data_IF_285854466613
#
_entry.id   IF_285854466613
#
_cell.length_a   1.000
_cell.length_b   1.000
_cell.length_c   1.000
_cell.angle_alpha   90.00
_cell.angle_beta   90.00
_cell.angle_gamma   90.00
#
_symmetry.space_group_name_H-M   'P 1'
#
loop_
_entity.id
_entity.type
_entity.pdbx_description
1 polymer ?
#
# COMPACT_ATOMS: atom_id res chain seq x y z
N UNK A 1 -27.22 16.32 2.45
CA UNK A 1 -27.58 14.94 2.12
C UNK A 1 -27.00 14.43 0.94
N UNK A 2 -26.32 13.17 1.09
CA UNK A 2 -25.88 12.41 0.34
C UNK A 2 -27.08 11.81 -0.85
N UNK A 3 -27.18 11.86 -2.01
CA UNK A 3 -27.92 11.07 -2.81
C UNK A 3 -27.72 9.37 -3.32
N UNK A 4 -28.62 9.11 -1.92
CA UNK A 4 -28.39 7.18 -1.98
C UNK A 4 -28.48 6.59 -3.35
N UNK A 5 -28.26 5.47 -4.37
CA UNK A 5 -27.00 5.10 -2.68
C UNK A 5 -25.52 5.63 -3.25
N UNK A 6 -24.77 5.27 -1.79
CA UNK A 6 -24.00 6.01 -1.68
C UNK A 6 -22.72 5.20 -2.00
N UNK A 7 -21.60 5.01 -2.59
CA UNK A 7 -19.85 4.48 -2.29
C UNK A 7 -18.97 5.23 -1.77
N UNK A 8 -18.34 3.81 -0.73
CA UNK A 8 -17.25 4.82 -0.02
C UNK A 8 -15.77 4.22 -0.55
N UNK A 9 -15.16 4.80 -0.87
CA UNK A 9 -13.89 4.19 -1.42
C UNK A 9 -12.88 4.71 -0.54
N UNK A 10 -11.84 4.22 0.90
CA UNK A 10 -10.84 4.41 1.53
C UNK A 10 -9.60 4.13 1.22
N UNK A 11 -8.77 4.77 1.36
CA UNK A 11 -7.37 4.34 1.48
C UNK A 11 -7.31 3.29 2.80
N UNK A 12 -6.16 3.04 3.12
CA UNK A 12 -5.74 2.03 4.39
C UNK A 12 -4.98 2.54 5.47
N UNK A 13 -3.66 2.99 5.19
CA UNK A 13 -2.51 3.39 5.51
C UNK A 13 -2.04 4.68 5.83
N UNK A 14 -2.63 5.44 7.14
CA UNK A 14 -2.52 6.90 7.24
C UNK A 14 -3.68 7.71 6.90
N UNK A 15 -4.76 6.41 6.39
CA UNK A 15 -6.10 6.87 6.32
C UNK A 15 -7.01 6.37 7.48
N UNK A 16 -7.08 5.15 7.95
CA UNK A 16 -7.88 4.21 8.76
C UNK A 16 -7.26 3.39 9.22
N UNK A 17 -5.60 3.22 8.82
CA UNK A 17 -4.61 1.95 10.39
C UNK A 17 -3.72 3.35 10.37
N UNK A 18 -3.35 3.56 11.35
CA UNK A 18 -2.37 4.32 12.20
C UNK A 18 -1.30 3.71 12.93
N UNK A 19 0.01 3.10 12.35
CA UNK A 19 1.19 2.86 13.13
C UNK A 19 0.79 1.33 12.85
N UNK A 20 0.58 1.05 11.70
CA UNK A 20 -0.05 -0.65 11.69
C UNK A 20 -1.27 -0.83 12.31
N UNK A 21 -1.94 0.07 13.02
CA UNK A 21 -3.11 -0.76 14.03
C UNK A 21 -4.40 -0.04 13.09
N UNK A 22 -5.20 -1.16 12.87
CA UNK A 22 -6.88 -0.17 12.18
C UNK A 22 -7.32 0.63 13.64
N UNK A 23 -8.16 1.54 12.96
CA UNK A 23 -8.77 2.18 13.64
C UNK A 23 -10.09 0.96 14.19
N UNK A 24 -10.01 1.25 16.24
CA UNK A 24 -11.24 0.42 16.83
C UNK A 24 -12.54 0.98 16.17
N UNK A 25 -12.45 2.14 15.85
CA UNK A 25 -14.10 2.05 15.18
C UNK A 25 -14.46 1.61 13.45
N UNK A 26 -13.45 1.39 13.15
CA UNK A 26 -13.71 0.90 11.54
C UNK A 26 -14.50 -0.62 11.54
N UNK A 27 -13.79 -2.19 12.27
CA UNK A 27 -14.76 -2.50 11.95
C UNK A 27 -16.22 -2.62 12.37
N UNK A 28 -16.59 -2.04 13.68
CA UNK A 28 -18.16 -1.79 13.67
C UNK A 28 -18.67 -0.96 12.60
N UNK A 29 -18.08 -0.13 12.12
CA UNK A 29 -18.24 0.79 11.07
C UNK A 29 -18.71 -0.26 9.52
N UNK A 30 -17.95 -0.62 9.34
CA UNK A 30 -17.77 -1.83 8.24
C UNK A 30 -18.82 -2.86 8.55
N UNK A 31 -19.06 -3.43 9.51
CA UNK A 31 -20.18 -4.17 9.85
C UNK A 31 -22.16 -3.67 9.24
N UNK A 32 -22.17 -2.10 10.22
CA UNK A 32 -23.09 -1.16 10.25
C UNK A 32 -23.64 -0.83 8.31
N UNK A 33 -22.42 -0.58 7.74
CA UNK A 33 -22.54 -0.41 6.43
C UNK A 33 -22.95 -1.42 5.51
N UNK A 34 -22.32 -2.92 5.88
CA UNK A 34 -22.62 -3.72 4.98
C UNK A 34 -24.21 -4.36 5.29
N UNK A 35 -24.97 -3.79 6.66
CA UNK A 35 -26.23 -4.01 6.67
C UNK A 35 -26.79 -3.12 5.74
N UNK A 36 -26.55 -2.32 5.26
CA UNK A 36 -27.52 -1.32 4.44
C UNK A 36 -27.00 -1.54 3.00
N UNK A 37 -28.43 -1.27 2.06
CA UNK A 37 -28.57 -2.12 0.70
C UNK A 37 -27.98 -0.40 0.41
N UNK A 38 -28.15 0.41 0.50
CA UNK A 38 -27.92 1.48 -0.14
C UNK A 38 -26.29 2.50 0.18
N UNK A 39 -25.69 1.76 1.43
CA UNK A 39 -24.54 1.91 1.63
C UNK A 39 -23.00 0.92 0.83
N UNK A 40 -22.13 1.03 -0.49
CA UNK A 40 -21.01 -0.05 -0.26
C UNK A 40 -19.80 0.22 0.14
N UNK A 41 -18.95 0.02 0.66
CA UNK A 41 -17.72 0.26 1.30
C UNK A 41 -16.72 -0.53 0.55
N UNK A 42 -15.80 0.04 -0.27
CA UNK A 42 -14.05 -0.28 -1.09
C UNK A 42 -13.22 0.05 -0.39
N UNK A 43 -12.31 -0.76 0.12
CA UNK A 43 -10.85 -0.38 0.65
C UNK A 43 -9.98 -0.57 -0.44
N UNK A 44 -9.13 0.70 -0.84
CA UNK A 44 -8.21 0.62 -2.58
C UNK A 44 -7.11 1.30 -0.82
N UNK A 45 -6.51 0.41 -1.84
CA UNK A 45 -4.75 0.11 -0.77
C UNK A 45 -3.40 0.04 -1.70
N UNK A 46 -2.40 0.62 -1.49
CA UNK A 46 -0.65 -0.25 -2.03
C UNK A 46 -0.76 -1.65 -1.58
N UNK A 47 -1.31 -1.83 -0.65
CA UNK A 47 -1.17 -3.71 -0.01
C UNK A 47 -1.51 -4.30 -1.05
N UNK A 48 -1.19 -5.82 -1.18
CA UNK A 48 -1.60 -7.29 -1.70
C UNK A 48 -2.72 -7.16 -0.35
N UNK A 49 -3.73 -8.14 -1.31
CA UNK A 49 -5.11 -9.13 -0.33
C UNK A 49 -4.51 -9.17 0.72
N UNK A 50 -3.45 -9.77 1.00
CA UNK A 50 -2.64 -10.64 2.21
C UNK A 50 -2.63 -9.22 3.59
N UNK A 51 -1.97 -8.77 3.18
CA UNK A 51 -1.50 -7.10 3.77
C UNK A 51 -2.84 -6.70 4.26
N UNK A 52 -3.89 -6.40 3.45
CA UNK A 52 -5.12 -5.82 3.69
C UNK A 52 -5.86 -6.47 5.05
N UNK A 53 -5.77 -8.03 4.63
CA UNK A 53 -6.69 -9.00 5.62
C UNK A 53 -5.70 -8.98 6.95
N UNK A 54 -4.30 -9.16 6.64
CA UNK A 54 -3.67 -8.90 7.79
C UNK A 54 -4.26 -7.62 8.88
N UNK A 55 -4.45 -6.62 8.47
CA UNK A 55 -4.75 -4.97 9.01
C UNK A 55 -6.51 -5.28 9.83
N UNK A 56 -7.19 -5.62 8.93
CA UNK A 56 -8.83 -5.80 9.32
C UNK A 56 -9.25 -7.29 9.57
N UNK A 57 -8.67 -7.97 9.89
CA UNK A 57 -8.94 -9.49 9.96
C UNK A 57 -10.35 -9.89 9.25
N UNK A 58 -11.87 -10.35 10.16
CA UNK A 58 -12.52 -10.73 9.28
C UNK A 58 -13.65 -9.49 9.32
N UNK A 59 -13.14 -8.18 9.17
CA UNK A 59 -14.04 -7.34 9.02
C UNK A 59 -13.91 -7.39 6.77
N UNK A 60 -12.83 -7.96 6.70
CA UNK A 60 -12.85 -7.93 5.27
C UNK A 60 -14.30 -8.73 4.63
N UNK A 61 -14.74 -9.30 5.30
CA UNK A 61 -15.80 -9.88 4.63
C UNK A 61 -17.26 -8.70 4.79
N UNK A 62 -17.14 -8.12 5.50
CA UNK A 62 -18.09 -6.65 5.39
C UNK A 62 -17.94 -5.74 3.94
N UNK A 63 -16.74 -5.77 2.84
CA UNK A 63 -16.51 -4.50 2.20
C UNK A 63 -17.14 -5.59 1.00
N UNK A 64 -17.69 -4.63 -0.02
CA UNK A 64 -18.60 -4.73 -1.59
C UNK A 64 -17.60 -5.60 -1.89
N UNK A 65 -15.83 -4.60 -2.05
CA UNK A 65 -14.94 -4.77 -2.75
C UNK A 65 -13.67 -4.82 -2.58
N UNK A 66 -12.69 -4.71 -2.50
CA UNK A 66 -11.06 -4.14 -2.67
C UNK A 66 -10.36 -3.53 -4.18
N UNK A 67 -9.67 -2.74 -4.07
CA UNK A 67 -8.85 -2.16 -4.82
C UNK A 67 -7.72 -2.55 -4.21
N UNK A 68 -6.77 -3.54 -4.34
CA UNK A 68 -5.46 -3.34 -3.85
C UNK A 68 -4.35 -3.20 -4.76
N UNK A 69 -2.90 -3.00 -4.15
CA UNK A 69 -1.86 -2.98 -5.41
C UNK A 69 -1.61 -1.60 -6.12
N UNK A 70 -2.36 -0.39 -5.48
CA UNK A 70 -2.43 0.69 -6.07
C UNK A 70 -3.62 0.82 -7.33
N UNK A 71 -4.24 0.00 -7.65
CA UNK A 71 -5.74 -0.43 -8.81
C UNK A 71 -5.10 -1.39 -9.54
N UNK A 72 -3.66 -1.93 -9.37
CA UNK A 72 -3.84 -3.47 -10.24
C UNK A 72 -4.38 -4.40 -10.17
N UNK A 73 -5.27 -4.49 -8.87
CA UNK A 73 -5.78 -5.93 -8.55
C UNK A 73 -7.52 -5.09 -8.25
N UNK A 74 -8.68 -5.73 -8.81
CA UNK A 74 -9.70 -5.08 -8.38
C UNK A 74 -10.76 -6.68 -8.12
N UNK A 75 -11.17 -6.58 -6.83
CA UNK A 75 -12.28 -7.51 -6.54
C UNK A 75 -13.61 -6.80 -6.06
N UNK A 76 -14.74 -7.27 -6.61
CA UNK A 76 -15.71 -7.24 -6.33
C UNK A 76 -16.24 -8.75 -5.90
N UNK A 77 -16.99 -9.17 -4.56
CA UNK A 77 -17.32 -10.19 -4.23
C UNK A 77 -17.05 -11.36 -4.93
N UNK A 78 -16.92 -12.40 -5.77
CA UNK A 78 -16.23 -13.43 -6.27
C UNK A 78 -15.20 -13.28 -7.37
N UNK A 79 -15.95 -11.87 -7.93
CA UNK A 79 -14.90 -11.50 -9.11
C UNK A 79 -13.71 -10.58 -9.30
N UNK A 80 -12.57 -11.09 -10.19
CA UNK A 80 -11.37 -10.04 -9.95
C UNK A 80 -11.11 -10.07 -11.45
N UNK A 81 -10.61 -8.87 -11.18
CA UNK A 81 -9.84 -7.76 -12.86
C UNK A 81 -8.57 -7.15 -12.10
N UNK A 82 -7.46 -8.10 -13.14
CA UNK A 82 -5.79 -7.64 -12.83
C UNK A 82 -5.46 -6.92 -14.22
N UNK A 83 -4.76 -6.22 -13.81
CA UNK A 83 -3.97 -5.20 -14.56
C UNK A 83 -2.45 -4.87 -14.34
N UNK A 84 -2.11 -6.19 -15.05
CA UNK A 84 -0.34 -6.43 -15.15
C UNK A 84 0.36 -5.20 -15.63
N UNK A 85 1.97 -5.17 -15.11
CA UNK A 85 2.52 -4.75 -15.88
C UNK A 85 2.90 -5.45 -17.23
N UNK A 86 3.84 -4.76 -18.07
CA UNK A 86 4.26 -5.88 -19.41
C UNK A 86 5.43 -5.97 -18.51
N UNK A 87 5.73 -7.38 -19.35
CA UNK A 87 7.16 -8.01 -18.62
C UNK A 87 8.22 -7.86 -19.19
N UNK A 88 8.18 -6.85 -20.28
CA UNK A 88 10.03 -5.93 -20.67
C UNK A 88 9.86 -5.01 -19.63
N UNK A 89 9.10 -4.22 -19.36
CA UNK A 89 8.83 -3.23 -17.99
C UNK A 89 9.24 -3.98 -16.35
N UNK A 90 8.99 -5.00 -16.22
CA UNK A 90 9.10 -5.99 -14.94
C UNK A 90 11.00 -6.34 -14.88
N UNK A 91 11.49 -6.58 -16.23
CA UNK A 91 12.42 -7.27 -16.50
C UNK A 91 13.11 -5.87 -16.04
N UNK A 92 13.21 -4.81 -16.51
CA UNK A 92 13.59 -3.56 -16.89
C UNK A 92 13.92 -2.77 -15.20
N UNK A 93 12.89 -3.19 -14.67
CA UNK A 93 12.54 -2.35 -13.67
C UNK A 93 13.57 -3.41 -12.38
N UNK A 94 13.64 -4.45 -12.04
CA UNK A 94 14.12 -6.02 -11.59
C UNK A 94 15.78 -6.21 -11.74
N UNK A 95 16.08 -5.81 -13.34
CA UNK A 95 17.24 -5.75 -13.89
C UNK A 95 18.14 -4.25 -13.21
N UNK A 96 17.39 -3.54 -13.25
CA UNK A 96 18.11 -1.83 -12.16
C UNK A 96 18.03 -2.02 -11.23
N UNK A 97 17.01 -2.41 -10.24
CA UNK A 97 17.52 -2.56 -8.77
C UNK A 97 18.16 -3.56 -8.29
N UNK A 98 18.09 -4.91 -9.02
CA UNK A 98 19.45 -5.63 -8.70
C UNK A 98 20.79 -5.23 -8.96
N UNK A 99 21.11 -4.68 -9.97
CA UNK A 99 22.45 -3.92 -10.28
C UNK A 99 22.78 -2.87 -9.33
N UNK A 100 22.04 -2.16 -8.65
CA UNK A 100 21.89 -1.08 -7.36
C UNK A 100 22.29 -1.85 -5.92
N UNK A 101 21.89 -2.84 -6.38
CA UNK A 101 21.94 -3.98 -5.15
C UNK A 101 20.53 -3.33 -4.64
N UNK A 102 19.27 -3.13 -4.75
CA UNK A 102 18.14 -2.51 -3.95
C UNK A 102 17.48 -3.91 -3.48
N UNK A 103 17.24 -4.32 -2.69
CA UNK A 103 15.91 -5.53 -2.51
C UNK A 103 14.72 -5.22 -3.12
N UNK A 104 14.27 -5.95 -3.85
CA UNK A 104 12.97 -6.13 -4.19
C UNK A 104 12.01 -7.33 -4.11
N UNK A 105 10.77 -6.87 -4.17
CA UNK A 105 9.65 -8.12 -4.68
C UNK A 105 8.77 -7.64 -5.48
N UNK A 106 8.31 -8.68 -6.46
CA UNK A 106 6.91 -8.73 -7.44
C UNK A 106 6.00 -9.41 -6.59
N UNK A 107 4.63 -9.02 -6.78
CA UNK A 107 3.22 -9.36 -6.42
C UNK A 107 2.34 -9.53 -7.40
N UNK A 108 1.88 -10.69 -7.32
CA UNK A 108 1.30 -11.29 -8.23
C UNK A 108 -0.38 -11.58 -7.58
N UNK A 109 -0.87 -11.02 -6.81
CA UNK A 109 -1.99 -11.14 -6.07
C UNK A 109 -2.44 -11.75 -4.87
N UNK A 110 -2.12 -12.76 -4.87
CA UNK A 110 -2.23 -13.83 -4.58
C UNK A 110 -0.89 -14.99 -4.12
N UNK A 111 -0.10 -14.03 -4.19
CA UNK A 111 1.79 -14.45 -3.96
C UNK A 111 2.30 -13.49 -4.37
N UNK A 112 3.93 -13.75 -4.28
CA UNK A 112 4.98 -12.70 -4.16
C UNK A 112 6.15 -13.43 -4.20
N UNK A 113 7.17 -12.82 -5.12
CA UNK A 113 8.68 -13.43 -5.33
C UNK A 113 9.44 -12.07 -4.70
N UNK A 114 10.38 -12.63 -3.91
CA UNK A 114 11.03 -11.70 -2.76
C UNK A 114 12.25 -12.12 -4.02
N UNK A 115 13.15 -11.01 -4.48
CA UNK A 115 14.93 -11.12 -4.82
C UNK A 115 15.66 -10.29 -3.31
N UNK A 116 16.49 -11.08 -2.73
CA UNK A 116 17.22 -10.88 -1.71
C UNK A 116 18.66 -10.56 -2.37
N UNK A 117 19.30 -9.15 -1.74
CA UNK A 117 20.45 -9.18 -2.42
C UNK A 117 21.55 -9.70 -1.78
N UNK A 118 21.89 -10.27 -3.02
CA UNK A 118 23.13 -11.67 -2.61
C UNK A 118 22.98 -12.67 -2.05
N UNK A 119 23.77 -13.98 -2.26
CA UNK A 119 23.48 -15.29 -1.93
C UNK A 119 25.01 -14.92 -0.54
N UNK A 120 24.38 -15.40 0.92
CA UNK A 120 24.94 -15.35 2.12
C UNK A 120 26.46 -16.45 2.05
N UNK A 121 26.56 -17.31 0.59
CA UNK A 121 27.66 -18.08 0.37
C UNK A 121 28.93 -18.08 -0.65
N UNK A 122 29.41 -16.55 -0.38
CA UNK A 122 30.30 -16.02 -1.13
C UNK A 122 31.00 -15.06 0.08
N UNK A 123 31.43 -15.98 1.16
CA UNK A 123 32.60 -14.83 1.73
C UNK A 123 34.12 -16.28 1.51
N UNK A 124 34.84 -15.31 0.59
CA UNK A 124 36.31 -15.95 0.61
C UNK A 124 37.20 -15.89 1.67
N UNK A 125 36.63 -16.76 2.90
CA UNK A 125 37.58 -17.32 3.69
C UNK A 125 37.37 -18.65 3.44
N UNK A 126 38.40 -19.74 2.37
CA UNK A 126 38.95 -20.90 2.62
C UNK A 126 40.01 -20.16 3.77
N UNK A 127 39.69 -20.74 4.92
CA UNK A 127 40.98 -20.89 6.17
C UNK A 127 40.74 -21.94 6.81
N UNK A 128 41.52 -22.96 6.83
CA UNK A 128 41.28 -24.09 7.29
C UNK A 128 41.19 -24.20 8.75
N UNK A 129 40.36 -25.01 9.25
CA UNK A 129 40.56 -25.40 10.40
C UNK A 129 40.78 -27.10 10.93
N UNK A 130 41.67 -27.18 11.22
CA UNK A 130 42.51 -28.88 11.60
C UNK A 130 41.76 -29.37 12.45
N UNK A 131 42.10 -30.49 13.14
CA UNK A 131 41.01 -31.24 13.90
C UNK A 131 41.81 -30.82 15.05
N UNK A 132 40.70 -30.93 16.79
CA UNK A 132 41.14 -31.38 17.72
C UNK A 132 40.01 -31.64 18.28
N UNK A 133 40.27 -33.08 18.74
CA UNK A 133 39.25 -33.67 19.47
C UNK A 133 39.10 -33.42 20.92
N UNK A 134 37.56 -33.49 21.23
CA UNK A 134 37.45 -34.08 22.89
C UNK A 134 36.20 -34.09 23.49
N UNK A 135 35.63 -35.72 23.98
CA UNK A 135 34.58 -35.89 24.29
C UNK A 135 33.89 -35.23 25.50
N UNK A 136 32.64 -35.25 25.95
CA UNK A 136 31.98 -36.07 27.10
C UNK A 136 30.38 -35.95 26.92
N UNK A 137 30.20 -37.41 27.06
CA UNK A 137 28.78 -37.77 27.78
C UNK A 137 27.24 -37.50 27.80
N UNK A 138 26.36 -38.29 27.73
CA UNK A 138 25.43 -38.76 27.50
C UNK A 138 24.37 -37.69 28.58
N UNK A 139 22.78 -37.78 27.89
CA UNK A 139 21.14 -37.42 28.69
C UNK A 139 20.77 -38.04 30.27
N UNK A 140 20.02 -37.80 30.72
CA UNK A 140 18.53 -37.32 30.01
C UNK A 140 17.65 -36.45 31.33
N UNK A 141 16.56 -36.45 30.23
CA UNK A 141 14.99 -36.30 30.86
C UNK A 141 14.90 -35.37 32.09
N UNK A 142 13.47 -34.42 31.54
CA UNK A 142 12.55 -34.29 32.20
C UNK A 142 11.84 -32.98 32.64
N UNK A 143 10.82 -32.52 31.85
CA UNK A 143 9.81 -31.42 32.67
C UNK A 143 9.23 -30.64 31.89
N UNK A 144 8.30 -30.78 31.57
CA UNK A 144 6.82 -29.91 30.85
C UNK A 144 6.20 -29.06 31.80
N UNK A 145 6.71 -27.45 31.43
CA UNK A 145 6.25 -26.30 31.50
C UNK A 145 5.94 -25.17 30.51
N UNK A 146 4.45 -25.27 30.17
CA UNK A 146 3.82 -24.12 29.35
C UNK A 146 3.85 -22.55 30.21
N UNK A 147 4.45 -22.15 29.83
CA UNK A 147 5.19 -20.62 30.13
C UNK A 147 4.59 -19.51 28.71
N UNK A 148 4.01 -18.82 28.69
CA UNK A 148 3.45 -17.53 28.43
C UNK A 148 5.23 -17.19 27.31
N UNK A 149 5.17 -16.91 26.03
CA UNK A 149 6.41 -16.53 25.15
C UNK A 149 5.99 -14.69 25.05
N UNK A 150 6.65 -14.12 25.88
CA UNK A 150 7.38 -13.00 26.19
C UNK A 150 8.12 -13.03 24.91
N UNK A 151 8.54 -12.38 24.31
CA UNK A 151 9.61 -11.61 22.79
C UNK A 151 10.62 -11.40 23.49
N UNK A 152 11.33 -12.22 24.17
CA UNK A 152 12.96 -12.04 24.75
C UNK A 152 13.91 -12.99 23.39
N UNK A 153 14.29 -11.54 23.20
CA UNK A 153 15.78 -11.57 22.33
C UNK A 153 16.77 -12.69 22.54
N UNK A 154 16.99 -13.51 21.62
CA UNK A 154 18.32 -14.12 21.75
C UNK A 154 18.67 -14.53 20.64
N UNK A 155 19.75 -13.88 19.89
CA UNK A 155 20.63 -13.79 19.31
C UNK A 155 20.98 -15.56 18.46
N UNK A 156 20.34 -16.40 17.80
CA UNK A 156 20.81 -17.80 16.88
C UNK A 156 21.25 -17.47 15.73
N UNK A 157 22.19 -17.30 15.19
CA UNK A 157 22.68 -17.13 13.67
C UNK A 157 22.10 -17.54 12.64
N UNK A 158 21.68 -16.52 12.37
CA UNK A 158 20.79 -16.35 10.69
C UNK A 158 21.59 -15.31 9.98
N UNK A 159 21.87 -15.29 8.76
CA UNK A 159 22.44 -14.70 7.83
C UNK A 159 22.13 -12.93 7.82
N UNK A 160 23.21 -12.74 8.41
CA UNK A 160 22.82 -10.64 8.26
C UNK A 160 22.89 -10.83 7.05
N UNK A 161 21.73 -9.79 6.47
CA UNK A 161 21.84 -8.87 5.53
C UNK A 161 21.19 -10.04 4.19
N UNK A 162 20.39 -10.73 4.48
CA UNK A 162 19.44 -11.55 3.69
C UNK A 162 17.93 -11.06 3.21
N UNK A 163 17.89 -10.19 4.57
CA UNK A 163 16.09 -9.69 4.27
C UNK A 163 16.27 -8.61 5.03
N UNK A 164 17.35 -7.17 4.52
CA UNK A 164 17.63 -5.98 5.03
C UNK A 164 16.43 -5.70 4.04
N UNK A 165 15.50 -4.93 4.77
CA UNK A 165 14.67 -3.71 4.34
C UNK A 165 13.32 -4.52 3.91
N UNK A 166 13.25 -5.94 3.85
CA UNK A 166 12.17 -6.94 3.48
C UNK A 166 11.56 -7.83 4.67
N UNK A 167 12.00 -7.15 6.24
CA UNK A 167 11.67 -8.04 7.08
C UNK A 167 9.98 -8.19 7.15
N UNK A 168 9.48 -7.85 6.78
CA UNK A 168 8.07 -7.35 6.82
C UNK A 168 7.73 -8.54 5.68
N UNK A 169 7.87 -8.78 5.25
CA UNK A 169 7.69 -10.02 3.91
C UNK A 169 7.76 -11.52 4.47
N UNK A 170 9.13 -11.26 5.07
CA UNK A 170 9.82 -12.72 5.44
C UNK A 170 8.48 -13.70 5.62
N UNK A 171 7.59 -13.56 6.99
CA UNK A 171 6.71 -14.51 7.79
C UNK A 171 5.30 -14.68 6.82
N UNK A 172 5.40 -14.45 5.65
CA UNK A 172 4.20 -14.42 5.05
C UNK A 172 4.36 -15.80 3.76
N UNK A 173 3.65 -16.93 4.32
CA UNK A 173 3.28 -18.48 3.61
C UNK A 173 3.66 -18.36 1.74
N UNK A 174 3.16 -17.07 1.26
CA UNK A 174 2.85 -17.09 0.09
C UNK A 174 3.93 -16.54 -0.55
N UNK A 175 5.00 -16.66 -0.06
CA UNK A 175 6.41 -15.18 -0.84
C UNK A 175 7.14 -16.64 -0.86
N UNK A 176 7.78 -16.81 -2.50
CA UNK A 176 8.99 -17.38 -2.86
C UNK A 176 10.24 -16.27 -2.91
N UNK A 177 11.57 -17.01 -2.64
CA UNK A 177 12.89 -16.17 -1.67
C UNK A 177 13.86 -16.48 -3.15
N UNK A 178 14.48 -15.41 -4.03
CA UNK A 178 15.55 -15.96 -5.21
C UNK A 178 16.23 -14.99 -4.59
N UNK A 179 17.73 -15.05 -5.26
CA UNK A 179 19.03 -14.39 -5.10
C UNK A 179 19.55 -14.20 -6.66
N UNK A 180 18.95 -14.67 -7.73
CA UNK A 180 18.74 -14.59 -9.21
C UNK A 180 17.62 -13.89 -10.09
N UNK A 181 17.53 -12.74 -10.65
CA UNK A 181 17.06 -11.70 -11.28
C UNK A 181 15.84 -12.75 -12.36
N UNK A 182 16.83 -13.85 -12.95
CA UNK A 182 16.19 -14.54 -13.93
C UNK A 182 15.25 -15.43 -13.13
N UNK A 183 15.41 -15.85 -11.76
CA UNK A 183 13.83 -16.67 -11.25
C UNK A 183 13.21 -15.81 -10.74
N UNK A 184 13.08 -14.28 -10.88
CA UNK A 184 12.13 -13.14 -10.74
C UNK A 184 10.54 -13.66 -12.17
N UNK A 185 9.57 -13.97 -11.37
CA UNK A 185 8.17 -13.45 -12.47
C UNK A 185 8.33 -12.57 -13.28
N UNK A 186 7.66 -12.36 -14.25
CA UNK A 186 7.62 -11.87 -15.51
C UNK A 186 6.22 -11.55 -16.01
N UNK A 187 5.53 -12.24 -15.72
CA UNK A 187 3.97 -12.48 -16.19
C UNK A 187 3.28 -12.57 -15.24
N UNK A 188 2.33 -11.93 -15.10
CA UNK A 188 1.24 -11.44 -14.53
C UNK A 188 1.61 -10.61 -13.20
N UNK A 189 2.70 -10.28 -13.15
CA UNK A 189 2.49 -9.39 -12.09
C UNK A 189 2.13 -7.88 -12.19
N UNK A 190 1.55 -7.67 -10.94
CA UNK A 190 0.40 -6.86 -10.71
C UNK A 190 1.64 -5.25 -10.71
N UNK A 191 2.51 -5.51 -9.76
CA UNK A 191 3.23 -4.81 -8.77
C UNK A 191 4.96 -4.82 -8.64
N UNK A 192 5.66 -4.25 -8.62
CA UNK A 192 7.07 -4.21 -8.11
C UNK A 192 7.58 -3.28 -6.94
N UNK A 193 7.98 -3.47 -5.94
CA UNK A 193 8.50 -2.55 -5.14
C UNK A 193 9.46 -3.14 -4.61
N UNK A 194 10.36 -1.48 -4.89
CA UNK A 194 11.73 -1.72 -4.59
C UNK A 194 11.87 -0.88 -3.40
N UNK A 195 13.09 -1.28 -2.58
CA UNK A 195 13.41 -0.43 -0.78
C UNK A 195 14.75 0.07 -0.98
N UNK A 196 14.27 1.28 -0.94
CA UNK A 196 15.70 2.39 -1.14
C UNK A 196 16.03 2.58 -0.44
N UNK A 197 17.51 2.59 0.24
CA UNK A 197 18.09 3.20 1.35
C UNK A 197 18.43 5.10 1.23
N UNK A 198 17.87 5.40 -0.22
CA UNK A 198 18.34 7.02 -0.49
C UNK A 198 17.34 7.93 -0.44
N UNK A 199 16.33 6.98 -0.32
CA UNK A 199 14.60 7.95 0.42
C UNK A 199 14.12 7.16 1.66
N UNK A 200 15.64 6.72 2.42
CA UNK A 200 15.58 6.70 4.13
C UNK A 200 16.35 7.89 4.74
N UNK A 201 15.83 8.82 4.72
CA UNK A 201 16.56 10.39 5.57
C UNK A 201 16.26 11.29 4.67
N UNK A 202 15.54 12.06 3.25
CA UNK A 202 14.89 12.88 3.07
C UNK A 202 13.85 14.10 3.59
N UNK A 203 12.81 13.31 3.85
CA UNK A 203 11.45 13.22 4.66
C UNK A 203 12.00 13.58 6.26
N UNK A 204 12.78 13.22 6.78
CA UNK A 204 13.00 13.12 8.04
C UNK A 204 13.66 14.32 8.80
N UNK A 205 14.44 15.39 7.64
CA UNK A 205 15.06 16.64 8.28
C UNK A 205 13.98 17.79 8.10
N UNK A 206 12.67 17.65 7.29
CA UNK A 206 12.09 18.55 7.85
C UNK A 206 10.82 18.14 8.56
N UNK A 207 10.56 17.10 8.97
CA UNK A 207 10.20 16.90 10.27
C UNK A 207 10.49 16.66 11.77
N UNK A 208 11.89 17.24 11.19
CA UNK A 208 12.48 17.32 13.57
C UNK A 208 13.01 18.66 12.98
N UNK A 209 13.03 19.43 11.85
CA UNK A 209 13.17 21.18 12.55
C UNK A 209 11.75 22.17 12.78
N UNK A 210 10.84 21.05 12.92
CA UNK A 210 9.00 22.27 13.50
C UNK A 210 8.44 21.69 14.40
N UNK A 211 9.77 21.31 15.43
CA UNK A 211 9.37 20.92 16.99
C UNK A 211 10.78 21.62 17.57
N UNK A 212 10.89 22.40 17.71
CA UNK A 212 11.27 23.22 18.72
C UNK A 212 11.10 25.18 18.44
N UNK A 213 10.12 25.36 18.80
CA UNK A 213 9.63 27.03 18.82
C UNK A 213 9.51 27.21 20.13
N UNK A 214 10.26 27.96 21.24
CA UNK A 214 9.72 28.26 22.73
C UNK A 214 9.16 30.11 22.01
N UNK A 215 8.02 30.20 22.54
CA UNK A 215 7.69 31.44 22.00
C UNK A 215 7.60 32.46 23.37
N UNK A 216 8.57 33.39 23.42
CA UNK A 216 9.08 34.15 24.26
C UNK A 216 9.90 35.19 23.58
N UNK A 217 10.14 35.92 22.72
CA UNK A 217 10.29 37.64 22.94
C UNK A 217 9.92 38.03 21.71
N UNK A 218 9.38 39.76 21.51
CA UNK A 218 8.99 40.03 20.28
C UNK A 218 10.29 41.25 20.16
N UNK A 219 9.47 42.26 18.81
CA UNK A 219 10.37 43.67 19.05
C UNK A 219 11.32 43.58 17.75
N UNK A 220 11.49 43.94 16.78
CA UNK A 220 12.16 45.18 15.73
C UNK A 220 13.26 44.38 14.65
N UNK A 221 13.16 45.27 13.44
CA UNK A 221 13.64 45.89 12.47
C UNK A 221 13.88 45.40 11.11
N UNK A 222 13.86 46.04 9.86
CA UNK A 222 13.24 46.00 8.45
C UNK A 222 15.10 45.28 7.44
N UNK A 223 14.86 44.14 6.82
CA UNK A 223 15.75 44.57 6.00
C UNK A 223 16.21 42.90 4.86
N UNK A 224 15.75 43.64 4.04
CA UNK A 224 16.32 43.00 2.62
C UNK A 224 16.87 41.03 2.48
N UNK A 225 15.93 40.52 1.46
CA UNK A 225 16.64 40.02 0.82
C UNK A 225 15.58 39.14 -0.04
N UNK A 226 15.83 38.99 -1.41
CA UNK A 226 14.75 38.45 -2.49
C UNK A 226 15.18 36.63 -2.25
N UNK A 227 13.76 35.99 -1.61
CA UNK A 227 13.68 34.97 -3.08
C UNK A 227 14.04 34.22 -3.76
N UNK A 228 14.54 33.23 -3.28
CA UNK A 228 14.63 31.82 -3.78
C UNK A 228 13.62 30.87 -3.37
N UNK A 229 12.79 30.74 -4.71
CA UNK A 229 11.35 29.65 -4.58
C UNK A 229 11.97 28.50 -4.35
N UNK A 230 10.87 28.26 -2.85
CA UNK A 230 10.73 26.79 -2.34
C UNK A 230 9.54 26.15 -3.85
N UNK A 231 10.08 25.25 -4.26
CA UNK A 231 9.31 24.73 -5.14
C UNK A 231 8.53 23.62 -4.18
N UNK A 232 7.31 23.96 -4.29
CA UNK A 232 6.15 23.15 -3.01
C UNK A 232 6.26 21.75 -4.10
N UNK A 233 6.11 20.68 -2.86
CA UNK A 233 5.77 19.32 -3.31
C UNK A 233 4.02 19.34 -3.96
N UNK A 234 4.69 18.82 -5.16
CA UNK A 234 3.00 17.81 -5.63
C UNK A 234 3.54 16.67 -5.84
N UNK A 235 3.36 15.63 -6.87
CA UNK A 235 3.14 14.73 -6.77
C UNK A 235 5.13 14.86 -7.71
N UNK A 236 5.93 14.41 -7.32
CA UNK A 236 6.71 13.99 -8.55
C UNK A 236 6.88 13.16 -9.57
N UNK A 237 6.57 13.44 -10.81
CA UNK A 237 6.47 12.99 -12.07
C UNK A 237 7.32 12.15 -12.26
N UNK A 238 7.58 11.24 -12.32
CA UNK A 238 8.97 9.90 -13.11
C UNK A 238 10.07 10.46 -12.65
N UNK A 239 10.22 11.14 -12.64
CA UNK A 239 11.90 12.03 -12.02
C UNK A 239 12.23 10.98 -10.48
N UNK A 240 11.91 10.41 -9.60
CA UNK A 240 12.06 9.81 -8.82
C UNK A 240 12.40 8.41 -9.08
N UNK A 241 11.80 7.54 -10.05
CA UNK A 241 12.51 6.06 -10.83
C UNK A 241 13.76 6.73 -11.58
N UNK A 242 13.52 7.84 -12.31
CA UNK A 242 14.57 7.68 -12.97
C UNK A 242 15.82 8.31 -12.38
N UNK A 243 15.89 9.16 -10.95
CA UNK A 243 16.76 9.41 -10.13
C UNK A 243 17.27 8.06 -9.36
N UNK A 244 16.69 7.29 -9.28
CA UNK A 244 16.42 5.98 -8.19
C UNK A 244 17.32 5.08 -9.01
N UNK A 245 16.61 4.53 -10.34
CA UNK A 245 16.84 3.78 -11.28
C UNK A 245 17.37 4.07 -12.50
N UNK A 246 17.67 5.43 -13.15
CA UNK A 246 18.23 5.55 -14.22
C UNK A 246 16.85 5.53 -15.64
N UNK A 247 15.93 4.96 -15.10
CA UNK A 247 15.14 4.32 -16.02
C UNK A 247 13.60 5.85 -16.26
N UNK A 248 13.68 5.39 -17.92
CA UNK A 248 12.28 5.97 -18.35
C UNK A 248 11.16 4.85 -19.30
N UNK A 249 10.62 4.34 -18.05
CA UNK A 249 9.61 3.23 -18.70
C UNK A 249 8.41 4.12 -19.26
N UNK A 250 7.91 4.43 -20.41
CA UNK A 250 6.57 4.54 -20.96
C UNK A 250 5.58 3.88 -20.41
N UNK A 251 4.99 3.54 -19.61
CA UNK A 251 3.48 2.71 -19.52
C UNK A 251 3.72 2.25 -17.51
N UNK A 252 4.73 2.91 -17.06
CA UNK A 252 4.37 2.49 -15.53
C UNK A 252 4.57 3.73 -14.77
N UNK A 253 4.19 3.66 -13.35
CA UNK A 253 4.30 4.56 -12.63
C UNK A 253 4.50 4.27 -11.34
N UNK A 254 5.44 5.23 -10.37
CA UNK A 254 5.61 4.87 -9.05
C UNK A 254 5.46 5.73 -8.10
N UNK A 255 5.15 5.25 -6.96
CA UNK A 255 4.68 5.78 -5.53
C UNK A 255 5.50 5.78 -5.04
N UNK A 256 6.09 6.86 -4.46
CA UNK A 256 7.57 6.58 -3.19
C UNK A 256 6.53 6.83 -2.16
N UNK A 257 7.43 5.87 -1.18
CA UNK A 257 6.73 5.91 0.34
C UNK A 257 7.66 7.25 1.04
N UNK A 258 7.42 7.43 2.34
CA UNK A 258 7.99 8.27 3.50
C UNK A 258 9.33 7.23 4.12
N UNK A 259 8.58 5.65 4.22
CA UNK A 259 9.70 4.94 4.42
C UNK A 259 10.62 4.46 3.71
N UNK A 260 11.25 4.88 2.43
CA UNK A 260 11.82 4.65 1.55
C UNK A 260 11.28 3.65 0.40
N UNK A 261 10.09 3.12 0.48
CA UNK A 261 9.27 2.00 -0.40
C UNK A 261 9.25 2.74 -1.43
N UNK A 262 9.05 2.33 -2.60
CA UNK A 262 8.86 2.50 -3.81
C UNK A 262 8.14 1.38 -4.36
N UNK A 263 6.46 1.30 -4.52
CA UNK A 263 5.97 0.89 -5.56
C UNK A 263 5.65 1.07 -7.12
N UNK A 264 5.62 -0.28 -7.75
CA UNK A 264 6.10 0.74 -9.33
C UNK A 264 4.93 -0.41 -9.52
N UNK A 265 3.57 0.34 -10.69
CA UNK A 265 2.95 -0.10 -11.09
C UNK A 265 2.48 -0.06 -12.82
N UNK A 266 1.55 -1.01 -13.60
CA UNK A 266 1.61 -0.35 -15.06
C UNK A 266 0.70 1.14 -14.68
N UNK A 267 1.15 1.77 -15.73
CA UNK A 267 0.48 3.14 -15.95
C UNK A 267 -1.04 3.39 -16.39
N UNK A 268 -1.81 4.38 -16.76
CA UNK A 268 -3.60 4.09 -16.46
C UNK A 268 -4.41 3.17 -15.62
N UNK A 269 -3.65 2.75 -14.45
CA UNK A 269 -4.72 2.33 -13.78
C UNK A 269 -4.07 2.71 -12.14
N UNK A 270 -4.85 3.16 -10.89
CA UNK A 270 -4.80 3.71 -10.22
C UNK A 270 -6.13 3.41 -9.08
N UNK A 271 -6.04 3.55 -7.71
CA UNK A 271 -7.50 3.39 -7.43
C UNK A 271 -8.67 3.72 -7.26
N UNK A 272 -8.70 4.63 -8.77
CA UNK A 272 -10.13 4.88 -8.67
C UNK A 272 -11.03 4.17 -10.06
N UNK A 273 -10.22 2.94 -10.23
CA UNK A 273 -10.72 1.90 -10.79
C UNK A 273 -11.98 1.35 -10.85
N UNK A 274 -12.07 0.91 -9.31
CA UNK A 274 -13.70 0.88 -8.96
C UNK A 274 -14.63 2.00 -9.48
N UNK A 275 -14.91 3.48 -9.45
CA UNK A 275 -15.40 4.28 -9.84
C UNK A 275 -15.52 4.45 -11.65
N UNK A 276 -15.04 3.60 -12.11
CA UNK A 276 -14.86 3.62 -13.85
C UNK A 276 -15.87 2.54 -14.06
N UNK A 277 -16.04 1.66 -13.29
CA UNK A 277 -16.66 0.12 -14.07
C UNK A 277 -18.48 0.99 -14.31
N UNK A 278 -18.75 0.32 -15.16
CA UNK A 278 -20.48 0.05 -15.23
C UNK A 278 -20.91 -0.17 -14.20
N UNK A 279 -22.41 0.17 -13.71
CA UNK A 279 -23.35 0.18 -12.32
C UNK A 279 -23.76 -1.19 -13.44
N UNK A 280 -23.84 -1.66 -12.22
CA UNK A 280 -25.22 -2.74 -12.18
C UNK A 280 -26.84 -2.31 -12.43
N UNK A 281 -27.17 -2.74 -14.00
CA UNK A 281 -28.63 -1.73 -14.29
C UNK A 281 -29.40 -2.52 -14.00
N UNK A 282 -30.47 -2.06 -12.43
CA UNK A 282 -31.64 -2.93 -11.92
C UNK A 282 -32.58 -3.25 -12.95
N UNK A 283 -32.43 -3.91 -14.01
CA UNK A 283 -33.28 -4.40 -14.81
C UNK A 283 -34.02 -6.13 -14.87
N UNK A 284 -35.25 -5.94 -14.36
CA UNK A 284 -36.09 -7.51 -14.50
C UNK A 284 -35.62 -7.60 -16.08
N UNK A 285 -35.52 -8.78 -16.73
CA UNK A 285 -34.63 -9.29 -17.77
C UNK A 285 -35.36 -8.93 -19.55
N UNK A 286 -34.63 -8.63 -20.23
CA UNK A 286 -35.15 -9.19 -21.71
C UNK A 286 -34.22 -10.01 -21.88
N UNK A 287 -33.72 -11.46 -22.19
CA UNK A 287 -33.12 -12.34 -23.57
C UNK A 287 -33.31 -12.16 -24.64
N UNK A 288 -32.37 -11.11 -25.56
CA UNK A 288 -32.51 -10.55 -26.18
C UNK A 288 -31.06 -9.70 -27.40
N UNK A 289 -29.98 -10.28 -27.45
CA UNK A 289 -29.33 -9.57 -27.55
C UNK A 289 -27.56 -10.50 -27.92
N UNK A 290 -27.18 -11.04 -29.09
CA UNK A 290 -26.22 -11.34 -29.78
C UNK A 290 -25.21 -11.64 -28.70
N UNK A 291 -24.87 -12.78 -28.21
CA UNK A 291 -23.47 -12.87 -27.35
C UNK A 291 -22.21 -13.01 -28.09
N UNK A 292 -21.12 -11.56 -27.75
CA UNK A 292 -20.13 -11.86 -28.41
C UNK A 292 -19.08 -12.76 -27.64
N UNK A 293 -18.96 -13.71 -28.02
CA UNK A 293 -17.81 -14.40 -27.06
C UNK A 293 -16.54 -13.79 -26.89
N UNK A 294 -16.26 -14.21 -25.68
CA UNK A 294 -15.20 -13.63 -24.90
C UNK A 294 -14.84 -12.64 -24.19
N UNK A 295 -16.44 -11.82 -23.32
CA UNK A 295 -15.89 -10.67 -21.95
C UNK A 295 -16.70 -11.80 -20.51
N UNK A 296 -15.41 -12.26 -19.97
CA UNK A 296 -15.87 -12.57 -18.57
C UNK A 296 -16.95 -11.42 -17.74
N UNK A 297 -17.56 -12.15 -17.23
CA UNK A 297 -19.22 -11.63 -16.60
C UNK A 297 -18.97 -9.79 -15.89
N UNK A 298 -19.23 -9.38 -16.77
CA UNK A 298 -18.92 -7.56 -16.24
C UNK A 298 -18.83 -7.64 -15.24
N UNK A 299 -17.82 -7.00 -14.40
CA UNK A 299 -17.70 -6.76 -13.13
C UNK A 299 -18.49 -5.15 -12.86
N UNK A 300 -18.90 -5.29 -11.74
CA UNK A 300 -19.90 -4.51 -11.61
C UNK A 300 -20.34 -4.15 -10.20
N UNK A 301 -20.07 -2.69 -9.63
CA UNK A 301 -20.44 -2.86 -8.13
C UNK A 301 -22.10 -2.80 -8.07
N UNK A 302 -22.64 -2.38 -7.17
CA UNK A 302 -24.19 -2.13 -6.62
C UNK A 302 -24.34 -0.62 -7.22
N UNK A 303 -25.32 -0.01 -7.60
CA UNK A 303 -25.57 1.32 -8.26
C UNK A 303 -25.01 2.57 -7.25
N UNK A 304 -23.98 3.36 -7.83
CA UNK A 304 -23.92 4.03 -6.63
C UNK A 304 -24.21 5.53 -7.52
N UNK A 305 -24.88 6.39 -7.14
CA UNK A 305 -25.50 8.16 -6.87
C UNK A 305 -24.21 8.81 -6.50
N UNK A 306 -23.53 8.78 -5.23
CA UNK A 306 -22.84 9.58 -4.82
C UNK A 306 -21.36 8.59 -4.66
N UNK A 307 -19.88 9.05 -4.49
CA UNK A 307 -18.86 8.60 -4.41
C UNK A 307 -18.83 9.54 -3.29
N UNK A 308 -18.23 8.94 -2.40
CA UNK A 308 -16.64 9.64 -1.49
C UNK A 308 -15.54 8.43 -1.32
N UNK A 309 -14.46 9.75 -1.30
CA UNK A 309 -13.45 9.11 -1.19
C UNK A 309 -12.22 9.20 -0.36
N UNK A 310 -11.89 8.88 0.24
CA UNK A 310 -10.69 8.82 1.69
C UNK A 310 -9.17 8.80 1.59
N UNK A 311 -8.80 9.66 1.81
CA UNK A 311 -6.99 9.20 1.22
C UNK A 311 -6.02 10.30 1.86
N UNK A 312 -4.92 9.85 1.95
CA UNK A 312 -3.90 10.97 2.39
C UNK A 312 -2.67 11.56 1.92
N UNK A 313 -2.35 10.30 0.35
CA UNK A 313 -0.81 10.35 -0.31
C UNK A 313 -0.99 9.97 -1.62
N UNK A 314 -0.54 10.57 -1.97
CA UNK A 314 -0.12 11.00 -3.99
C UNK A 314 -1.01 9.94 -4.66
N UNK A 315 -1.03 8.17 -4.38
CA UNK A 315 -1.71 7.46 -4.68
C UNK A 315 -3.18 7.88 -4.69
N UNK A 316 -3.90 8.31 -4.14
CA UNK A 316 -4.97 8.68 -3.43
C UNK A 316 -5.44 9.77 -4.14
N UNK A 317 -4.56 10.55 -5.34
CA UNK A 317 -5.09 11.70 -5.62
C UNK A 317 -6.29 11.60 -7.02
N UNK A 318 -6.01 10.71 -7.56
CA UNK A 318 -7.37 9.86 -8.78
C UNK A 318 -8.52 10.01 -8.27
N UNK A 319 -8.28 8.66 -7.33
CA UNK A 319 -9.82 8.29 -6.32
C UNK A 319 -10.19 9.33 -5.80
N UNK A 320 -9.75 10.61 -5.38
CA UNK A 320 -10.17 11.85 -4.47
C UNK A 320 -10.74 12.69 -5.94
N UNK A 321 -9.80 13.18 -7.25
CA UNK A 321 -10.73 13.70 -8.05
C UNK A 321 -12.18 12.87 -8.61
N UNK A 322 -11.72 11.47 -8.99
CA UNK A 322 -12.91 10.89 -9.41
C UNK A 322 -14.38 11.02 -8.29
N UNK A 323 -14.34 11.31 -7.44
CA UNK A 323 -15.62 11.41 -6.18
C UNK A 323 -16.19 12.73 -6.44
N UNK A 324 -17.24 12.52 -6.16
CA UNK A 324 -18.17 13.44 -5.80
C UNK A 324 -17.86 14.70 -4.19
N UNK A 325 -16.70 13.49 -3.12
CA UNK A 325 -16.51 14.14 -2.02
C UNK A 325 -15.46 13.20 -2.02
N UNK A 326 -14.45 14.53 -1.30
CA UNK A 326 -13.19 14.21 -1.20
C UNK A 326 -12.61 14.50 -0.06
N UNK A 327 -12.19 13.26 1.41
CA UNK A 327 -11.84 13.45 2.82
C UNK A 327 -10.73 12.79 2.40
N UNK A 328 -9.79 14.53 2.77
CA UNK A 328 -8.59 14.41 2.71
C UNK A 328 -8.04 14.25 4.48
N UNK A 329 -7.29 13.16 4.59
CA UNK A 329 -6.78 13.11 6.16
C UNK A 329 -5.32 13.70 6.16
N UNK A 330 -5.36 14.50 7.48
CA UNK A 330 -4.19 15.25 7.68
C UNK A 330 -4.12 16.69 6.96
N UNK A 331 -3.04 17.26 6.54
CA UNK A 331 -2.19 18.81 6.20
C UNK A 331 -1.62 18.42 4.10
N UNK A 332 -1.49 17.58 4.14
CA UNK A 332 -1.50 16.34 2.63
C UNK A 332 -2.17 17.33 1.64
N UNK A 333 -1.88 17.15 0.23
CA UNK A 333 -2.22 17.26 -0.85
C UNK A 333 -3.42 18.33 -0.85
N UNK A 334 -2.94 19.41 -0.51
CA UNK A 334 -3.26 20.68 -0.72
C UNK A 334 -3.81 21.36 -1.55
N UNK A 335 -3.76 20.59 -2.81
CA UNK A 335 -4.14 20.96 -4.28
C UNK A 335 -5.59 20.58 -4.83
N UNK A 336 -5.45 18.98 -4.30
CA UNK A 336 -6.47 17.90 -4.00
C UNK A 336 -7.88 18.52 -3.90
N UNK A 337 -8.58 18.86 -5.38
CA UNK A 337 -10.02 18.47 -4.91
C UNK A 337 -11.04 17.62 -5.62
N UNK A 338 -11.93 16.91 -4.46
CA UNK A 338 -13.20 16.41 -5.57
C UNK A 338 -13.89 16.94 -6.29
N UNK A 339 -15.24 16.51 -7.08
CA UNK A 339 -15.94 17.27 -8.03
C UNK A 339 -16.68 17.82 -7.23
N UNK A 340 -17.40 17.72 -5.79
CA UNK A 340 -18.36 18.78 -5.33
C UNK A 340 -17.84 19.79 -4.08
N UNK A 341 -17.30 18.47 -3.00
CA UNK A 341 -16.78 18.51 -2.05
C UNK A 341 -15.45 18.06 -1.72
N UNK A 342 -14.78 18.88 -1.04
CA UNK A 342 -13.31 18.27 -0.12
C UNK A 342 -13.61 19.21 1.00
N UNK A 343 -13.56 17.75 1.90
CA UNK A 343 -12.80 17.57 3.57
C UNK A 343 -11.74 17.67 3.99
N UNK A 344 -11.35 18.32 4.95
CA UNK A 344 -10.01 18.16 5.10
C UNK A 344 -10.44 17.36 7.43
N UNK A 345 -9.69 16.22 7.51
CA UNK A 345 -9.71 15.54 9.14
C UNK A 345 -8.63 15.87 9.71
N UNK A 346 -7.84 15.77 10.52
CA UNK A 346 -6.98 15.22 11.17
C UNK A 346 -6.51 13.85 10.69
N UNK A 347 -5.30 13.84 11.10
CA UNK A 347 -4.42 12.66 11.01
C UNK A 347 -4.56 12.00 12.50
N UNK A 348 -5.31 11.33 12.76
CA UNK A 348 -5.07 10.69 14.19
C UNK A 348 -6.83 9.34 14.11
N UNK A 349 -6.98 8.88 14.39
CA UNK A 349 -7.63 7.56 14.86
C UNK A 349 -9.00 8.27 15.25
N UNK A 350 -9.97 7.73 14.41
CA UNK A 350 -11.84 7.99 14.59
C UNK A 350 -11.72 9.39 13.99
N UNK A 351 -11.19 10.22 12.72
CA UNK A 351 -11.37 11.18 12.65
C UNK A 351 -12.05 10.81 11.55
N UNK A 352 -11.74 9.90 10.54
CA UNK A 352 -12.10 8.96 9.22
C UNK A 352 -13.63 8.58 10.15
N UNK A 353 -13.38 7.61 10.21
CA UNK A 353 -15.13 7.30 10.43
C UNK A 353 -16.04 8.13 11.37
N UNK A 354 -15.51 9.42 12.30
CA UNK A 354 -16.70 10.11 12.68
C UNK A 354 -17.44 11.04 11.20
N UNK A 355 -16.31 11.39 10.18
CA UNK A 355 -16.99 12.08 9.47
C UNK A 355 -17.47 11.19 8.39
N UNK A 356 -17.27 9.85 8.16
CA UNK A 356 -18.06 9.02 7.45
C UNK A 356 -19.64 8.74 7.97
N UNK A 357 -19.87 8.50 9.05
CA UNK A 357 -20.47 8.18 10.06
C UNK A 357 -21.68 9.43 9.56
N UNK A 358 -21.47 10.71 10.02
CA UNK A 358 -21.99 12.21 9.54
C UNK A 358 -22.31 12.19 8.58
N UNK A 359 -21.40 11.52 7.21
CA UNK A 359 -22.13 12.04 6.16
C UNK A 359 -23.15 10.70 5.70
N UNK A 360 -22.78 9.83 6.35
CA UNK A 360 -23.95 8.43 5.66
C UNK A 360 -25.04 8.45 6.67
N UNK A 361 -25.10 9.08 7.56
CA UNK A 361 -26.57 9.30 8.52
C UNK A 361 -26.24 8.35 8.98
N UNK A 362 -25.27 7.39 9.77
CA UNK A 362 -25.13 6.00 10.63
C UNK A 362 -24.64 6.64 11.96
N UNK A 363 -25.59 6.89 12.43
CA UNK A 363 -25.69 7.07 14.43
C UNK A 363 -25.67 5.84 14.98
N UNK A 364 -25.38 5.84 16.32
CA UNK A 364 -24.70 4.35 17.43
C UNK A 364 -25.78 4.13 17.40
#
# INVERSE_FOLDING_TARGET
MLNSPVGVVTDLDGTVVFGGVADPRLAPFLRRAAGREDISVIVATSRAPRGMAEVLGDAVTCLEGSVCLNGALLRLGDKERRYPMRADHVRAVVDAAFREGMPLYVDQGSSFTALAGHDPAADPWSGEVSEAVSDFAESPETGVKKKSRRRDSQDSGTAQGLWDGLEHMRDYPDGTWCTDPAQVPTEDVLKVTVVSKRCRGRAGQDSIRQSITDPLQGAAGPGTRAADSQETGGPEPASTLQDLLGLRLDGVVAYPHEDGVVDICAAGVDKSVCMRLPAASGGAGTVGGTAIMGQSPALRHRPVSTWVAVGNDANDVEMIRAADIGVIVGDGLKEVRARRQTVRVPSRPGAVVSILEQLLELHH
#
